data_IF_007874036946
#
_entry.id   IF_007874036946
#
_cell.length_a   1.000
_cell.length_b   1.000
_cell.length_c   1.000
_cell.angle_alpha   90.00
_cell.angle_beta   90.00
_cell.angle_gamma   90.00
#
_symmetry.space_group_name_H-M   'P 1'
#
loop_
_entity.id
_entity.type
_entity.pdbx_description
1 polymer ?
#
# COMPACT_ATOMS: atom_id res chain seq x y z
N UNK A 1 2.11 21.90 -0.97
CA UNK A 1 1.54 23.00 -1.20
C UNK A 1 0.52 22.60 -2.71
N UNK A 2 -1.12 22.40 -2.67
CA UNK A 2 -1.67 21.67 -3.50
C UNK A 2 -2.80 23.03 -3.77
N UNK A 3 -2.36 24.01 -4.66
CA UNK A 3 -3.35 25.34 -4.66
C UNK A 3 -4.51 24.88 -5.33
N UNK A 4 -4.69 23.72 -5.77
CA UNK A 4 -6.05 23.76 -6.42
C UNK A 4 -7.29 23.67 -5.41
N UNK A 5 -6.54 22.96 -4.23
CA UNK A 5 -7.30 22.33 -2.90
C UNK A 5 -7.85 23.81 -2.16
N UNK A 6 -7.32 24.90 -2.52
CA UNK A 6 -7.15 25.83 -1.45
C UNK A 6 -6.31 25.93 -0.36
N UNK A 7 -5.00 25.19 -1.06
CA UNK A 7 -4.45 24.77 -0.04
C UNK A 7 -2.71 25.50 -0.42
N UNK A 8 -2.88 26.80 -0.24
CA UNK A 8 -1.90 27.24 -1.19
C UNK A 8 -0.29 27.82 -0.29
N UNK A 9 0.46 28.40 -1.17
CA UNK A 9 1.89 29.30 -0.26
C UNK A 9 1.66 30.64 0.56
N UNK A 10 0.11 31.22 0.17
CA UNK A 10 -0.19 32.00 0.87
C UNK A 10 -0.92 31.89 2.14
N UNK A 11 -1.04 30.94 2.55
CA UNK A 11 -1.66 30.57 3.70
C UNK A 11 -0.37 29.68 4.55
N UNK A 12 0.72 30.12 4.57
CA UNK A 12 1.91 29.35 5.01
C UNK A 12 2.61 27.86 5.61
N UNK A 13 1.31 26.95 4.85
CA UNK A 13 1.54 25.49 5.31
C UNK A 13 1.56 25.36 6.82
N UNK A 14 0.35 25.60 7.18
CA UNK A 14 0.17 26.11 8.56
C UNK A 14 -0.09 24.50 9.56
N UNK A 15 0.26 24.54 10.62
CA UNK A 15 0.25 23.22 11.23
C UNK A 15 -1.19 22.86 11.84
N UNK A 16 -1.48 21.71 11.60
CA UNK A 16 -3.13 21.06 12.20
C UNK A 16 -2.92 20.08 13.05
N UNK A 17 -3.65 20.15 14.24
CA UNK A 17 -3.79 18.75 14.94
C UNK A 17 -3.58 17.64 14.52
N UNK A 18 -3.01 16.37 14.90
CA UNK A 18 -3.17 15.58 14.33
C UNK A 18 -3.47 14.45 15.56
N UNK A 19 -4.80 13.50 15.44
CA UNK A 19 -4.33 12.37 16.60
C UNK A 19 -4.62 11.02 16.29
N UNK A 20 -4.56 10.18 17.21
CA UNK A 20 -4.53 8.94 17.00
C UNK A 20 -5.80 8.02 16.69
N UNK A 21 -5.70 7.62 15.58
CA UNK A 21 -7.25 6.99 15.33
C UNK A 21 -7.20 5.71 16.05
N UNK A 22 -8.02 5.01 16.96
CA UNK A 22 -8.22 4.39 17.69
C UNK A 22 -8.09 2.83 17.06
N UNK A 23 -7.81 1.48 17.90
CA UNK A 23 -7.51 0.76 17.46
C UNK A 23 -6.21 0.76 15.83
N UNK A 24 -5.60 1.21 15.47
CA UNK A 24 -4.57 0.71 14.94
C UNK A 24 -3.31 1.33 15.35
N UNK A 25 -3.24 0.98 16.15
CA UNK A 25 -2.06 1.08 16.81
C UNK A 25 -1.38 -0.92 16.28
N UNK A 26 -0.34 -0.80 15.75
CA UNK A 26 0.06 -2.45 15.27
C UNK A 26 1.38 -2.40 15.13
N UNK A 27 1.86 -3.79 15.68
CA UNK A 27 3.79 -3.11 15.51
C UNK A 27 3.96 -3.22 13.61
N UNK A 28 5.31 -2.41 13.76
CA UNK A 28 5.60 -1.83 12.46
C UNK A 28 6.09 -3.45 11.47
N UNK A 29 5.69 -3.21 9.93
CA UNK A 29 7.01 -4.28 9.24
C UNK A 29 8.01 -4.60 9.31
N UNK A 30 8.82 -3.42 9.76
CA UNK A 30 10.06 -3.30 9.12
C UNK A 30 10.83 -3.65 10.51
N UNK A 31 10.59 -3.53 11.57
CA UNK A 31 10.63 -3.87 12.81
C UNK A 31 9.89 -4.14 13.90
N UNK A 32 9.15 -5.15 14.08
CA UNK A 32 8.15 -5.60 14.17
C UNK A 32 7.91 -5.97 15.90
N UNK A 33 9.22 -6.02 16.46
CA UNK A 33 9.99 -6.20 17.78
C UNK A 33 10.33 -5.26 18.23
N UNK A 34 10.26 -4.10 18.13
CA UNK A 34 10.89 -2.41 18.66
C UNK A 34 10.17 -1.31 18.23
N UNK A 35 9.59 -1.56 17.02
CA UNK A 35 8.93 -0.31 17.10
C UNK A 35 7.29 -0.61 16.43
N UNK A 36 6.50 0.25 16.63
CA UNK A 36 4.84 0.35 16.35
C UNK A 36 4.45 1.40 15.31
N UNK A 37 3.80 1.45 14.68
CA UNK A 37 2.49 2.13 14.24
C UNK A 37 1.20 2.33 14.11
N UNK A 38 1.19 3.84 13.83
CA UNK A 38 -0.50 4.17 14.44
C UNK A 38 -0.84 4.74 13.03
N UNK A 39 -2.07 4.91 12.97
CA UNK A 39 -2.98 5.86 11.99
C UNK A 39 -3.26 7.27 12.68
N UNK A 40 -2.70 8.30 12.08
CA UNK A 40 -3.15 9.66 12.61
C UNK A 40 -4.29 10.23 11.62
N UNK A 41 -5.37 10.87 12.09
CA UNK A 41 -6.46 11.94 11.35
C UNK A 41 -6.31 13.29 12.24
N UNK A 42 -6.49 14.09 10.76
CA UNK A 42 -5.65 15.68 11.13
C UNK A 42 -7.43 16.11 11.29
N UNK A 43 -6.81 17.19 12.07
CA UNK A 43 -8.46 17.86 12.18
C UNK A 43 -8.46 19.58 12.38
N UNK A 44 -9.30 20.55 12.07
CA UNK A 44 -9.08 21.77 12.30
C UNK A 44 -8.92 22.37 13.49
N UNK A 45 -9.02 23.27 13.59
CA UNK A 45 -8.43 24.15 15.47
C UNK A 45 -9.53 24.20 15.94
N UNK A 46 -11.06 24.08 15.07
CA UNK A 46 -12.50 23.91 16.13
C UNK A 46 -12.76 22.45 16.11
N UNK A 47 -11.62 21.48 16.01
CA UNK A 47 -11.81 19.88 16.14
C UNK A 47 -12.72 19.16 15.20
N UNK A 48 -13.08 20.24 14.16
CA UNK A 48 -13.84 19.41 13.16
C UNK A 48 -12.76 18.50 12.17
N UNK A 49 -13.34 17.48 11.46
CA UNK A 49 -12.30 16.50 10.74
C UNK A 49 -11.71 17.93 9.13
N UNK A 50 -10.38 17.46 9.16
CA UNK A 50 -9.82 18.03 8.39
C UNK A 50 -9.98 18.02 6.88
N UNK A 51 -10.54 19.49 5.89
CA UNK A 51 -11.37 18.81 4.72
C UNK A 51 -10.73 17.78 3.94
N UNK A 52 -9.13 17.83 3.38
CA UNK A 52 -8.44 17.50 2.64
C UNK A 52 -7.65 15.89 2.73
N UNK A 53 -7.73 16.08 4.17
CA UNK A 53 -7.42 14.38 4.57
C UNK A 53 -7.78 13.37 3.77
N UNK A 54 -7.26 12.45 3.46
CA UNK A 54 -7.67 11.59 2.35
C UNK A 54 -8.67 10.18 3.26
N UNK A 55 -8.66 10.34 4.51
CA UNK A 55 -9.87 9.18 5.70
C UNK A 55 -10.56 10.17 6.22
N UNK A 56 -10.42 11.49 6.08
CA UNK A 56 -11.94 12.12 6.47
C UNK A 56 -12.87 12.70 5.21
N UNK A 57 -12.11 12.63 4.26
CA UNK A 57 -12.82 12.54 2.42
C UNK A 57 -13.37 11.12 2.18
N UNK A 58 -12.52 10.52 2.41
CA UNK A 58 -13.20 9.11 2.68
C UNK A 58 -14.21 8.41 3.25
N UNK A 59 -13.92 9.11 5.10
CA UNK A 59 -15.58 8.96 5.73
C UNK A 59 -16.57 9.82 5.46
N UNK A 60 -16.66 11.41 4.61
CA UNK A 60 -17.70 11.88 4.57
C UNK A 60 -18.18 11.18 3.21
N UNK A 61 -17.86 10.41 2.66
CA UNK A 61 -18.30 9.57 1.12
C UNK A 61 -18.83 8.22 1.91
N UNK A 62 -18.63 8.20 2.96
CA UNK A 62 -19.19 6.55 3.73
C UNK A 62 -20.25 6.58 4.81
N UNK A 63 -19.96 7.86 5.39
CA UNK A 63 -21.34 8.76 5.79
C UNK A 63 -22.48 8.79 5.51
N UNK A 64 -22.08 9.25 3.90
CA UNK A 64 -23.09 9.18 3.09
C UNK A 64 -23.76 8.13 2.54
N UNK A 65 -23.04 7.33 2.04
CA UNK A 65 -23.74 6.09 1.57
C UNK A 65 -24.47 5.61 2.39
N UNK A 66 -23.94 5.27 4.17
CA UNK A 66 -25.00 4.61 4.91
C UNK A 66 -26.49 5.27 5.28
N UNK A 67 -26.40 6.94 5.36
CA UNK A 67 -27.22 7.48 5.44
C UNK A 67 -29.03 7.09 4.03
N UNK A 68 -28.18 6.57 3.26
CA UNK A 68 -29.14 5.81 2.50
C UNK A 68 -29.62 4.91 2.39
N UNK A 69 -29.29 4.17 3.76
CA UNK A 69 -29.42 2.37 3.97
C UNK A 69 -28.30 1.59 3.39
N UNK A 70 -27.14 2.15 2.44
CA UNK A 70 -26.09 1.00 1.81
C UNK A 70 -24.98 0.76 2.70
N UNK A 71 -24.69 -0.32 2.33
CA UNK A 71 -23.34 -0.90 2.97
C UNK A 71 -21.93 -0.91 1.82
N UNK A 72 -21.34 -0.02 1.71
CA UNK A 72 -20.41 0.66 1.07
C UNK A 72 -19.29 -1.00 1.40
N UNK A 73 -18.75 -1.64 0.41
CA UNK A 73 -17.42 -2.75 0.44
C UNK A 73 -16.51 -2.47 -0.51
N UNK A 74 -15.26 -2.85 -0.05
CA UNK A 74 -14.06 -2.34 -0.87
C UNK A 74 -13.61 -3.67 -1.17
N UNK A 75 -12.98 -4.23 -2.15
CA UNK A 75 -11.74 -5.25 -1.80
C UNK A 75 -10.73 -4.62 -2.74
N UNK A 76 -9.43 -5.05 -2.65
CA UNK A 76 -8.25 -4.39 -3.35
C UNK A 76 -7.74 -5.65 -4.08
N UNK A 77 -6.95 -5.39 -5.03
CA UNK A 77 -6.19 -6.27 -5.72
C UNK A 77 -5.00 -5.54 -5.67
N UNK A 78 -3.59 -5.75 -4.60
CA UNK A 78 -2.94 -5.16 -4.96
C UNK A 78 -1.63 -5.56 -5.72
N UNK A 79 -1.91 -5.10 -6.98
CA UNK A 79 -0.42 -5.61 -7.91
C UNK A 79 1.06 -4.67 -7.38
N UNK A 80 2.00 -5.14 -7.71
CA UNK A 80 3.46 -4.53 -7.79
C UNK A 80 4.44 -5.69 -8.63
N UNK A 81 5.68 -4.52 -8.32
CA UNK A 81 6.85 -5.05 -9.69
C UNK A 81 7.78 -5.48 -8.30
N UNK A 82 8.43 -6.51 -8.51
CA UNK A 82 9.65 -6.87 -7.98
C UNK A 82 10.93 -6.58 -9.17
N UNK A 83 11.65 -5.84 -8.77
CA UNK A 83 12.53 -4.78 -9.67
C UNK A 83 14.19 -5.04 -9.33
N UNK A 84 15.15 -5.25 -10.53
CA UNK A 84 16.62 -5.90 -9.96
C UNK A 84 16.74 -4.43 -9.63
N UNK A 85 17.93 -4.04 -8.49
CA UNK A 85 18.73 -3.65 -8.25
C UNK A 85 19.51 -2.29 -9.25
N UNK A 86 20.00 -3.46 -10.26
CA UNK A 86 20.97 -3.15 -11.31
C UNK A 86 19.79 -2.90 -12.49
N UNK A 87 20.15 -1.23 -12.89
CA UNK A 87 19.49 -0.79 -14.15
C UNK A 87 20.12 -1.75 -15.39
N UNK A 88 19.45 -1.75 -16.70
CA UNK A 88 19.67 -2.17 -18.10
C UNK A 88 20.47 -0.98 -18.29
N UNK A 89 21.03 -2.10 -19.66
CA UNK A 89 22.21 -1.19 -20.33
C UNK A 89 21.70 0.90 -20.80
N UNK A 90 20.32 1.02 -21.00
CA UNK A 90 19.80 2.10 -21.12
C UNK A 90 19.51 3.18 -19.96
N UNK A 91 19.62 2.46 -18.87
CA UNK A 91 19.33 2.73 -17.28
C UNK A 91 18.04 3.07 -17.02
N UNK A 92 17.15 1.85 -17.21
CA UNK A 92 15.64 1.50 -17.44
C UNK A 92 15.79 0.58 -16.23
N UNK A 93 14.59 0.62 -15.47
CA UNK A 93 14.14 -0.64 -14.19
C UNK A 93 13.96 -1.38 -14.94
N UNK A 94 14.66 -3.08 -14.67
CA UNK A 94 14.50 -4.29 -15.21
C UNK A 94 13.94 -5.34 -14.25
N UNK A 95 13.36 -6.37 -14.54
CA UNK A 95 13.21 -7.22 -14.25
C UNK A 95 14.11 -8.09 -13.17
N UNK A 96 13.69 -8.60 -12.29
CA UNK A 96 14.43 -9.24 -11.30
C UNK A 96 15.45 -10.52 -12.09
N UNK A 97 16.55 -11.34 -12.00
CA UNK A 97 16.83 -12.62 -11.82
C UNK A 97 16.06 -13.19 -11.26
N UNK A 98 15.91 -14.50 -11.58
CA UNK A 98 15.02 -15.65 -10.52
C UNK A 98 16.58 -15.98 -9.18
N UNK A 99 15.87 -15.96 -8.35
CA UNK A 99 17.25 -16.27 -7.07
C UNK A 99 17.70 -17.01 -7.20
N UNK A 100 19.32 -17.75 -7.09
CA UNK A 100 20.11 -18.15 -7.29
C UNK A 100 20.52 -18.30 -8.56
N UNK A 101 20.16 -17.82 -9.81
CA UNK A 101 20.48 -17.09 -11.05
C UNK A 101 21.15 -16.06 -11.51
N UNK A 102 21.16 -16.27 -12.91
CA UNK A 102 21.58 -14.97 -13.76
C UNK A 102 20.27 -14.68 -14.61
N UNK A 103 19.56 -15.42 -14.82
CA UNK A 103 18.37 -15.85 -15.37
C UNK A 103 17.23 -14.68 -15.78
N UNK A 104 16.56 -14.29 -16.58
CA UNK A 104 15.64 -13.20 -16.22
C UNK A 104 14.78 -13.77 -17.03
N UNK A 105 13.38 -13.24 -16.47
CA UNK A 105 11.92 -13.60 -17.18
C UNK A 105 11.66 -12.82 -17.97
N UNK A 106 11.79 -13.01 -19.11
CA UNK A 106 11.64 -11.94 -20.26
C UNK A 106 10.06 -11.97 -21.29
N UNK A 107 9.47 -13.30 -21.02
CA UNK A 107 7.94 -13.49 -21.31
C UNK A 107 6.97 -13.46 -20.15
N UNK A 108 5.77 -13.30 -20.77
CA UNK A 108 4.76 -12.69 -19.68
C UNK A 108 4.20 -14.48 -18.21
N UNK A 109 4.26 -14.32 -17.49
CA UNK A 109 4.03 -15.14 -16.60
C UNK A 109 3.04 -15.37 -15.72
N UNK A 110 1.82 -15.26 -16.74
CA UNK A 110 0.37 -14.97 -15.77
C UNK A 110 0.28 -16.43 -15.54
N UNK A 111 0.09 -16.60 -13.65
CA UNK A 111 -0.25 -17.81 -13.44
C UNK A 111 1.19 -18.93 -13.70
N UNK A 112 2.23 -18.77 -13.34
CA UNK A 112 3.44 -19.71 -13.41
C UNK A 112 3.98 -20.15 -11.72
N UNK A 113 3.42 -20.94 -11.73
CA UNK A 113 3.85 -21.93 -10.82
C UNK A 113 5.14 -21.90 -10.17
N UNK A 114 6.27 -21.92 -11.60
CA UNK A 114 7.42 -21.68 -10.97
C UNK A 114 8.12 -20.64 -11.03
N UNK A 115 8.18 -19.37 -11.49
CA UNK A 115 7.12 -17.94 -10.75
C UNK A 115 7.34 -17.71 -9.59
N UNK A 116 6.30 -18.42 -9.15
CA UNK A 116 5.75 -17.82 -7.73
C UNK A 116 6.96 -18.84 -6.98
N UNK A 117 7.61 -20.09 -7.29
CA UNK A 117 8.41 -20.45 -6.49
C UNK A 117 9.93 -19.97 -6.15
N UNK A 118 10.08 -19.21 -7.36
CA UNK A 118 11.31 -18.47 -7.52
C UNK A 118 11.58 -17.36 -6.47
N UNK A 119 10.28 -17.08 -6.45
CA UNK A 119 10.25 -15.14 -5.78
C UNK A 119 9.27 -16.11 -3.91
N UNK A 120 8.99 -17.08 -3.76
CA UNK A 120 8.17 -17.52 -2.90
C UNK A 120 8.75 -16.94 -1.36
N UNK A 121 9.93 -16.72 -0.98
CA UNK A 121 10.36 -16.55 0.03
C UNK A 121 9.87 -15.26 0.59
N UNK A 122 9.97 -14.15 -0.44
CA UNK A 122 9.52 -12.84 -0.10
C UNK A 122 7.69 -12.21 -0.68
N UNK A 123 7.20 -13.60 -1.12
CA UNK A 123 5.34 -13.51 -1.05
C UNK A 123 5.40 -14.16 0.58
N UNK A 124 6.21 -14.83 1.22
CA UNK A 124 5.58 -15.57 2.40
C UNK A 124 5.97 -14.62 3.58
N UNK A 125 7.22 -13.68 3.52
CA UNK A 125 7.68 -12.86 4.33
C UNK A 125 6.22 -11.29 4.40
N UNK A 126 5.97 -11.24 3.21
CA UNK A 126 4.97 -10.40 2.62
C UNK A 126 3.71 -10.63 3.68
N UNK A 127 3.28 -12.62 3.08
CA UNK A 127 2.18 -12.90 3.66
C UNK A 127 2.08 -12.77 6.02
N UNK A 128 3.37 -13.19 6.31
CA UNK A 128 3.65 -12.96 7.25
C UNK A 128 3.32 -12.07 8.24
N UNK A 129 3.92 -10.57 7.72
CA UNK A 129 3.99 -9.28 8.02
C UNK A 129 2.67 -8.96 7.58
N UNK A 130 1.94 -9.18 6.93
CA UNK A 130 0.11 -8.63 6.57
C UNK A 130 -0.41 -9.72 7.84
N UNK A 131 -0.25 -10.83 7.90
CA UNK A 131 -0.56 -11.36 9.34
C UNK A 131 -0.50 -10.80 10.78
N UNK A 132 0.76 -9.93 10.59
CA UNK A 132 1.07 -9.49 11.97
C UNK A 132 0.57 -8.25 12.05
N UNK A 133 0.48 -7.40 11.13
CA UNK A 133 -0.39 -6.07 11.07
C UNK A 133 -1.86 -6.27 10.78
N UNK A 134 -2.14 -7.31 11.09
CA UNK A 134 -4.35 -7.55 11.13
C UNK A 134 -4.62 -7.32 9.54
N UNK A 135 -3.35 -7.65 8.52
CA UNK A 135 -4.51 -7.18 6.90
C UNK A 135 -4.92 -8.53 6.63
N UNK A 136 -5.83 -8.37 6.10
CA UNK A 136 -6.49 -10.04 5.78
C UNK A 136 -5.75 -10.28 4.54
N UNK A 137 -4.45 -10.40 4.13
CA UNK A 137 -4.20 -11.20 2.94
C UNK A 137 -4.25 -12.27 2.60
N UNK A 138 -5.01 -12.56 1.01
CA UNK A 138 -5.26 -13.89 0.64
C UNK A 138 -3.81 -14.21 -0.47
N UNK A 139 -3.85 -15.00 -1.13
CA UNK A 139 -2.85 -15.81 -1.68
C UNK A 139 -2.14 -14.75 -2.83
N UNK A 140 -0.66 -14.62 -3.24
CA UNK A 140 -0.14 -14.25 -3.96
C UNK A 140 -0.33 -14.63 -5.43
N UNK A 141 -0.34 -13.97 -6.92
CA UNK A 141 -0.57 -14.48 -7.95
C UNK A 141 0.94 -13.79 -8.52
N UNK A 142 1.01 -14.39 -9.75
CA UNK A 142 2.16 -13.71 -10.39
C UNK A 142 1.22 -13.28 -11.80
N UNK A 143 1.33 -12.42 -12.04
CA UNK A 143 0.81 -11.39 -13.27
C UNK A 143 1.35 -11.59 -14.90
N UNK A 144 0.71 -10.99 -15.43
CA UNK A 144 1.31 -10.69 -16.80
C UNK A 144 2.17 -10.08 -17.59
N UNK A 145 2.94 -9.16 -16.70
CA UNK A 145 4.40 -9.14 -17.10
C UNK A 145 5.88 -9.41 -15.89
N UNK A 146 6.43 -9.36 -16.49
CA UNK A 146 8.14 -9.84 -15.79
C UNK A 146 7.73 -9.00 -14.29
N UNK A 147 8.29 -10.39 -13.48
CA UNK A 147 8.49 -9.85 -12.06
C UNK A 147 7.43 -8.84 -11.38
N UNK A 148 6.18 -9.05 -11.97
CA UNK A 148 4.73 -8.37 -11.55
C UNK A 148 4.04 -9.86 -10.76
N UNK A 149 3.94 -9.09 -9.44
CA UNK A 149 2.58 -9.84 -8.65
C UNK A 149 1.51 -9.64 -8.21
N UNK A 150 0.82 -9.97 -7.38
CA UNK A 150 -0.61 -9.76 -7.04
C UNK A 150 -1.12 -9.83 -5.63
N UNK A 151 -1.00 -9.21 -4.55
CA UNK A 151 -2.04 -10.07 -3.38
C UNK A 151 -3.54 -9.25 -3.47
N UNK A 152 -4.38 -10.12 -2.97
CA UNK A 152 -6.07 -10.04 -2.72
C UNK A 152 -5.97 -9.83 -1.15
N UNK A 153 -6.98 -8.51 -1.28
CA UNK A 153 -7.26 -8.36 0.37
C UNK A 153 -8.63 -7.67 0.26
#
# INVERSE_FOLDING_TARGET
VVEEAGLGQELGEPDHVCVPVPGTLTPSAADPQYIAQVLLTMLDEDGTPFDVEPRNVLNRVWQRLRQRGLSPVVAVELEFYLIDRQRDAEGYPQPPCAPGTQERNTQSQVYSVENLNHFADVLSEIDELARLQGIPADGAVAEASPGQFEVNL
#
